data_IF_387573286440
#
_entry.id   IF_387573286440
#
_cell.length_a   1.000
_cell.length_b   1.000
_cell.length_c   1.000
_cell.angle_alpha   90.00
_cell.angle_beta   90.00
_cell.angle_gamma   90.00
#
_symmetry.space_group_name_H-M   'P 1'
#
loop_
_entity.id
_entity.type
_entity.pdbx_description
1 polymer ?
#
# COMPACT_ATOMS: atom_id res chain seq x y z
N UNK A 1 14.84 3.79 -9.90
CA UNK A 1 14.62 4.87 -8.43
C UNK A 1 15.07 3.89 -7.34
N UNK A 2 15.93 4.38 -6.55
CA UNK A 2 16.55 3.38 -5.28
C UNK A 2 15.23 3.73 -4.16
N UNK A 3 15.19 2.58 -3.65
CA UNK A 3 14.03 2.29 -2.50
C UNK A 3 14.15 3.64 -1.39
N UNK A 4 15.49 3.86 -1.26
CA UNK A 4 15.57 5.10 -0.21
C UNK A 4 14.01 6.45 -0.53
N UNK A 5 14.30 6.94 -1.45
CA UNK A 5 12.82 7.58 -2.28
C UNK A 5 11.73 7.36 -1.46
N UNK A 6 11.25 6.27 -1.15
CA UNK A 6 10.48 5.77 -0.37
C UNK A 6 10.24 5.74 1.22
N UNK A 7 11.59 5.77 1.98
CA UNK A 7 11.76 6.06 2.89
C UNK A 7 11.21 7.73 3.12
N UNK A 8 11.47 8.25 2.42
CA UNK A 8 11.24 9.63 2.91
C UNK A 8 10.10 10.24 2.77
N UNK A 9 9.68 9.61 1.62
CA UNK A 9 7.35 9.44 1.65
C UNK A 9 7.56 9.02 3.01
N UNK A 10 7.50 7.41 3.28
CA UNK A 10 7.34 7.48 4.50
C UNK A 10 7.23 8.33 5.87
N UNK A 11 8.37 9.35 5.93
CA UNK A 11 8.40 10.26 6.83
C UNK A 11 7.74 11.43 6.67
N UNK A 12 7.44 12.09 5.25
CA UNK A 12 6.35 12.93 4.95
C UNK A 12 4.86 12.59 5.33
N UNK A 13 4.16 11.19 5.36
CA UNK A 13 3.40 10.86 5.64
C UNK A 13 3.22 10.52 7.30
N UNK A 14 3.86 10.46 7.89
CA UNK A 14 3.98 10.52 8.91
C UNK A 14 4.14 12.05 9.76
N UNK A 15 4.67 12.83 9.17
CA UNK A 15 5.31 14.07 9.60
C UNK A 15 3.57 14.98 9.27
N UNK A 16 3.05 14.44 8.54
CA UNK A 16 1.61 15.30 8.18
C UNK A 16 0.44 14.50 8.86
N UNK A 17 0.67 13.32 9.74
CA UNK A 17 -0.48 13.06 10.93
C UNK A 17 0.17 13.99 11.90
N UNK A 18 1.53 14.04 12.31
CA UNK A 18 1.60 14.79 13.27
C UNK A 18 0.96 16.02 13.44
N UNK A 19 1.11 16.84 12.27
CA UNK A 19 0.22 17.92 12.19
C UNK A 19 -0.78 18.51 12.54
N UNK A 20 -1.60 18.68 13.58
CA UNK A 20 -2.37 19.14 13.82
C UNK A 20 -3.28 20.61 12.96
N UNK A 21 -2.50 21.26 13.04
CA UNK A 21 -2.87 22.22 12.22
C UNK A 21 -3.67 22.40 10.71
N UNK A 22 -4.57 23.34 10.36
CA UNK A 22 -4.66 23.36 8.47
C UNK A 22 -3.44 23.34 7.77
N UNK A 23 -3.20 23.26 7.30
CA UNK A 23 -2.01 23.47 5.94
C UNK A 23 -2.29 24.38 4.92
N UNK A 24 -2.10 25.52 4.63
CA UNK A 24 -2.51 26.16 3.37
C UNK A 24 -1.75 25.98 2.41
N UNK A 25 -2.75 25.01 1.41
CA UNK A 25 -2.37 24.29 -0.05
C UNK A 25 -3.07 24.76 -1.31
N UNK A 26 -2.17 25.95 -1.99
CA UNK A 26 -3.31 26.54 -3.10
C UNK A 26 -3.78 27.76 -2.33
N UNK A 27 -5.48 27.57 -2.86
CA UNK A 27 -6.21 28.81 -1.90
C UNK A 27 -7.03 27.98 -0.81
N UNK A 28 -6.96 26.88 -0.97
CA UNK A 28 -7.83 25.74 0.36
C UNK A 28 -7.13 25.52 1.58
N UNK A 29 -7.26 25.87 3.09
CA UNK A 29 -7.16 25.07 3.66
C UNK A 29 -7.42 23.46 4.11
N UNK A 30 -6.86 22.55 4.29
CA UNK A 30 -6.50 21.04 4.30
C UNK A 30 -6.16 20.59 5.71
N UNK A 31 -6.13 19.77 6.61
CA UNK A 31 -6.21 19.14 8.01
C UNK A 31 -4.62 17.97 7.39
N UNK A 32 -3.99 17.94 7.80
CA UNK A 32 -2.48 17.17 7.69
C UNK A 32 -3.05 15.62 7.22
N UNK A 33 -3.83 15.56 7.97
CA UNK A 33 -4.60 14.17 8.07
C UNK A 33 -5.55 13.96 6.55
N UNK A 34 -6.29 15.04 5.72
CA UNK A 34 -6.76 15.18 4.94
C UNK A 34 -5.61 15.29 3.79
N UNK A 35 -4.79 15.72 3.93
CA UNK A 35 -3.22 15.74 2.87
C UNK A 35 -2.68 14.68 2.61
N UNK A 36 -2.77 13.84 3.96
CA UNK A 36 -2.65 11.87 3.93
C UNK A 36 -3.19 11.02 3.43
N UNK A 37 -5.24 11.96 2.83
CA UNK A 37 -5.78 10.76 2.61
C UNK A 37 -5.52 10.96 1.07
N UNK A 38 -5.59 12.10 0.59
CA UNK A 38 -5.37 12.45 -0.89
C UNK A 38 -4.02 11.46 -1.64
N UNK A 39 -2.69 12.12 -0.74
CA UNK A 39 -1.52 11.79 -1.25
C UNK A 39 -1.34 10.30 -1.33
N UNK A 40 -2.49 9.25 -0.35
CA UNK A 40 -2.12 7.98 -0.31
C UNK A 40 -3.45 7.43 -1.49
N UNK A 41 -4.80 8.28 -1.50
CA UNK A 41 -5.01 8.08 -2.77
C UNK A 41 -4.36 8.27 -4.22
N UNK A 42 -3.63 9.30 -4.44
CA UNK A 42 -2.75 9.92 -5.67
C UNK A 42 -1.67 8.55 -5.36
N UNK A 43 -0.93 8.21 -4.96
CA UNK A 43 -0.14 7.06 -4.76
C UNK A 43 -0.55 5.76 -5.04
N UNK A 44 -1.98 5.45 -4.20
CA UNK A 44 -2.31 3.89 -5.21
C UNK A 44 -3.16 4.37 -6.55
N UNK A 45 -3.39 4.79 -6.89
CA UNK A 45 -3.88 5.43 -8.41
C UNK A 45 -2.99 5.13 -9.41
N UNK A 46 -1.30 5.83 -9.27
CA UNK A 46 -0.11 5.42 -10.30
C UNK A 46 -0.13 4.39 -10.68
N UNK A 47 0.80 3.98 -11.62
CA UNK A 47 1.06 2.48 -12.29
C UNK A 47 2.83 2.81 -11.20
N UNK A 48 3.11 1.61 -10.30
CA UNK A 48 4.02 0.69 -10.01
C UNK A 48 4.77 -0.19 -10.72
N UNK A 49 5.88 -0.05 -10.97
CA UNK A 49 6.84 -0.76 -11.35
C UNK A 49 7.07 -1.88 -10.25
N UNK A 50 6.72 -3.15 -11.10
CA UNK A 50 7.15 -4.45 -10.23
C UNK A 50 7.98 -4.29 -9.49
N UNK A 51 9.10 -4.23 -9.65
CA UNK A 51 10.42 -3.80 -8.71
C UNK A 51 10.52 -3.18 -7.20
N UNK A 52 9.67 -2.45 -7.03
CA UNK A 52 9.20 -1.92 -6.09
C UNK A 52 7.92 -1.91 -5.29
N UNK A 53 7.47 -3.00 -5.86
CA UNK A 53 5.71 -3.27 -5.03
C UNK A 53 6.49 -3.65 -3.75
N UNK A 54 6.71 -4.86 -2.98
CA UNK A 54 7.15 -4.40 -1.86
C UNK A 54 7.81 -3.56 -1.05
N UNK A 55 8.71 -3.02 -1.56
CA UNK A 55 9.10 -1.60 -0.72
C UNK A 55 7.90 -0.43 -0.38
N UNK A 56 7.44 -0.59 -1.57
CA UNK A 56 6.10 0.39 -1.53
C UNK A 56 5.08 -0.14 -0.29
N UNK A 57 4.60 -1.21 -0.50
CA UNK A 57 3.64 -1.92 0.64
C UNK A 57 4.56 -2.00 1.87
N UNK A 58 5.68 -2.28 1.92
CA UNK A 58 6.22 -2.12 3.38
C UNK A 58 6.08 -0.49 4.36
N UNK A 59 6.39 0.29 3.31
CA UNK A 59 6.24 1.98 3.83
C UNK A 59 5.01 2.10 4.66
N UNK A 60 3.73 1.45 4.34
CA UNK A 60 2.70 1.31 4.77
C UNK A 60 2.25 0.91 6.36
N UNK A 61 3.73 0.07 6.46
CA UNK A 61 3.97 -1.42 7.77
C UNK A 61 3.97 0.00 9.20
N UNK A 62 4.60 0.95 8.72
CA UNK A 62 4.76 1.87 9.74
C UNK A 62 4.09 3.15 9.70
N UNK A 63 3.15 3.66 8.87
CA UNK A 63 2.29 4.73 8.85
C UNK A 63 1.04 4.54 9.87
N UNK A 64 0.94 5.23 10.51
CA UNK A 64 -0.39 5.23 11.39
C UNK A 64 -1.70 5.18 10.12
N UNK A 65 -2.77 4.16 10.03
CA UNK A 65 -3.46 4.13 8.46
C UNK A 65 -4.86 3.93 9.38
N UNK A 66 -6.37 4.57 9.27
CA UNK A 66 -7.50 4.01 9.83
C UNK A 66 -7.65 2.83 8.84
N UNK A 67 -8.72 1.83 9.23
CA UNK A 67 -9.25 0.82 8.52
C UNK A 67 -9.82 0.36 7.49
N UNK A 68 -9.98 1.71 6.91
CA UNK A 68 -10.73 1.75 5.55
C UNK A 68 -9.61 2.33 4.81
N UNK A 69 -8.35 3.10 5.21
CA UNK A 69 -7.27 3.09 4.66
C UNK A 69 -6.40 2.15 4.37
N UNK A 70 -6.28 0.94 5.25
CA UNK A 70 -5.72 -0.16 5.42
C UNK A 70 -6.63 -1.22 3.89
N UNK A 71 -7.78 -1.27 4.12
CA UNK A 71 -8.82 -1.68 3.32
C UNK A 71 -8.07 -1.23 1.95
N UNK A 72 -8.83 -0.04 1.56
CA UNK A 72 -7.77 0.59 0.32
C UNK A 72 -6.62 0.02 -0.36
N UNK A 73 -5.60 0.08 1.00
CA UNK A 73 -4.29 -0.67 -0.05
C UNK A 73 -4.13 -1.66 -0.11
N UNK A 74 -5.14 -2.69 0.67
CA UNK A 74 -4.49 -4.03 0.69
C UNK A 74 -5.22 -4.77 -0.61
N UNK A 75 -6.79 -3.83 -1.36
CA UNK A 75 -7.31 -4.31 -2.62
C UNK A 75 -6.13 -3.70 -3.63
N UNK A 76 -5.58 -2.33 -3.58
CA UNK A 76 -5.01 -2.08 -4.96
C UNK A 76 -3.52 -2.88 -4.52
N UNK A 77 -2.62 -3.41 -3.59
CA UNK A 77 -1.68 -4.47 -3.81
C UNK A 77 -2.28 -5.95 -4.20
N UNK A 78 -3.04 -6.54 -3.27
CA UNK A 78 -3.53 -7.85 -4.21
C UNK A 78 -3.83 -7.81 -5.94
N UNK A 79 -4.31 -6.34 -6.36
CA UNK A 79 -4.40 -5.99 -8.00
C UNK A 79 -3.42 -6.01 -8.71
N UNK A 80 -1.93 -6.09 -7.81
CA UNK A 80 -0.79 -6.12 -8.44
C UNK A 80 -0.25 -7.25 -8.75
N UNK A 81 -0.94 -8.30 -7.87
CA UNK A 81 -0.19 -9.96 -7.56
C UNK A 81 -0.27 -9.90 -9.25
N UNK A 82 -1.27 -10.59 -10.25
CA UNK A 82 -1.70 -10.87 -11.38
C UNK A 82 -0.48 -10.06 -12.56
N UNK A 83 0.43 -9.12 -12.13
CA UNK A 83 1.51 -8.53 -13.29
C UNK A 83 2.72 -8.52 -12.52
N UNK A 84 2.92 -9.14 -11.18
CA UNK A 84 4.40 -9.79 -11.08
C UNK A 84 5.27 -10.42 -11.59
N UNK A 85 6.08 -10.86 -11.24
CA UNK A 85 7.13 -11.61 -11.85
C UNK A 85 7.12 -13.03 -10.15
N UNK A 86 7.32 -14.35 -10.43
CA UNK A 86 6.72 -14.98 -9.29
C UNK A 86 7.90 -14.77 -8.60
N UNK A 87 9.28 -14.44 -8.32
CA UNK A 87 10.19 -14.56 -7.93
C UNK A 87 9.54 -12.62 -6.50
N UNK A 88 8.84 -11.62 -7.30
CA UNK A 88 8.43 -10.93 -6.29
C UNK A 88 7.40 -11.17 -5.41
N UNK A 89 6.68 -12.15 -5.90
CA UNK A 89 5.24 -12.78 -4.78
C UNK A 89 5.34 -13.10 -3.32
N UNK A 90 6.63 -13.48 -3.22
CA UNK A 90 7.08 -14.53 -1.91
C UNK A 90 7.10 -12.66 -1.07
N UNK A 91 7.96 -12.07 -0.99
CA UNK A 91 8.58 -10.63 -0.24
C UNK A 91 7.23 -10.12 -0.33
N UNK A 92 6.11 -9.66 -1.13
CA UNK A 92 5.05 -9.16 -1.52
C UNK A 92 3.86 -9.32 -0.49
N UNK A 93 4.41 -11.01 -0.65
CA UNK A 93 2.80 -11.97 0.84
C UNK A 93 3.31 -11.11 2.48
N UNK A 94 4.66 -11.40 2.33
CA UNK A 94 4.92 -11.31 3.67
C UNK A 94 4.80 -9.68 3.68
N UNK A 95 5.19 -8.82 3.21
CA UNK A 95 5.12 -7.04 3.49
C UNK A 95 3.39 -6.97 3.82
N UNK A 96 2.26 -7.38 3.17
CA UNK A 96 1.13 -7.68 2.95
C UNK A 96 0.40 -8.79 4.83
N UNK A 97 1.29 -9.97 5.12
CA UNK A 97 0.88 -10.37 5.92
C UNK A 97 1.17 -9.11 7.44
N UNK A 98 2.52 -8.69 6.91
CA UNK A 98 2.44 -7.55 8.14
C UNK A 98 1.46 -6.51 7.66
N UNK A 99 1.01 -6.01 6.86
CA UNK A 99 0.18 -4.85 6.69
C UNK A 99 -0.94 -5.48 7.34
N UNK A 100 -1.39 -6.94 7.63
CA UNK A 100 -2.51 -7.41 8.04
C UNK A 100 -3.14 -7.20 9.55
N UNK A 101 -1.67 -7.33 10.28
CA UNK A 101 -1.92 -6.77 11.53
C UNK A 101 -2.27 -5.58 12.02
N UNK A 102 -2.43 -4.46 11.49
CA UNK A 102 -3.79 -3.45 11.55
C UNK A 102 -4.45 -3.29 10.96
N UNK A 103 -4.91 -4.92 10.69
CA UNK A 103 -6.85 -4.35 10.25
C UNK A 103 -6.62 -5.61 9.22
N UNK A 104 -7.92 -6.03 8.75
CA UNK A 104 -8.21 -6.65 7.07
C UNK A 104 -7.78 -8.11 6.85
N UNK A 105 -6.99 -8.47 8.17
CA UNK A 105 -6.46 -10.31 8.17
C UNK A 105 -7.45 -11.25 6.84
N UNK A 106 -8.69 -11.13 7.40
CA UNK A 106 -9.29 -11.27 6.65
C UNK A 106 -9.23 -11.46 4.59
N UNK A 107 -9.55 -10.06 4.24
CA UNK A 107 -9.58 -9.78 3.19
C UNK A 107 -7.93 -9.86 2.42
N UNK A 108 -6.48 -10.22 3.04
CA UNK A 108 -5.64 -10.33 2.78
C UNK A 108 -5.64 -11.63 2.66
N UNK A 109 -5.92 -12.74 3.47
CA UNK A 109 -5.42 -13.93 3.37
C UNK A 109 -7.09 -14.53 2.47
N UNK A 110 -7.79 -13.97 2.20
CA UNK A 110 -8.42 -14.51 0.60
C UNK A 110 -8.04 -13.72 -0.36
N UNK A 111 -7.75 -12.76 -0.48
CA UNK A 111 -7.09 -12.39 -1.56
C UNK A 111 -5.89 -13.07 -2.46
N UNK A 112 -5.01 -13.24 -0.92
CA UNK A 112 -3.74 -14.22 -1.57
C UNK A 112 -4.59 -15.28 -1.64
N UNK A 113 -4.88 -16.16 -1.12
CA UNK A 113 -5.51 -17.62 -1.91
C UNK A 113 -6.40 -17.27 -3.25
N UNK A 114 -7.43 -16.38 -3.29
CA UNK A 114 -7.43 -16.63 -4.53
C UNK A 114 -6.76 -15.77 -5.91
N UNK A 115 -5.73 -15.05 -5.41
CA UNK A 115 -4.89 -15.06 -6.48
C UNK A 115 -3.80 -15.78 -6.88
N UNK A 116 -3.67 -17.28 -5.94
CA UNK A 116 -2.79 -18.24 -5.75
C UNK A 116 -3.82 -19.19 -6.33
N UNK A 117 -5.16 -19.34 -6.11
CA UNK A 117 -5.99 -20.38 -7.25
C UNK A 117 -6.07 -19.77 -8.54
N UNK A 118 -5.86 -18.64 -8.72
CA UNK A 118 -6.09 -18.23 -10.38
C UNK A 118 -4.54 -18.29 -11.08
N UNK A 119 -3.47 -18.42 -10.46
CA UNK A 119 -2.26 -19.06 -11.36
C UNK A 119 -2.42 -21.08 -11.16
N UNK A 120 -2.96 -21.03 -10.17
CA UNK A 120 -3.00 -22.81 -10.69
C UNK A 120 -3.65 -23.11 -11.83
N UNK A 121 -5.27 -22.78 -11.79
CA UNK A 121 -6.11 -22.96 -12.74
C UNK A 121 -4.97 -22.59 -13.81
N UNK A 122 -4.28 -21.44 -14.40
CA UNK A 122 -3.57 -21.31 -15.48
C UNK A 122 -2.36 -21.98 -15.88
N UNK A 123 -1.99 -22.79 -14.75
CA UNK A 123 -0.58 -24.18 -14.98
C UNK A 123 -1.21 -25.50 -14.90
N UNK A 124 -2.35 -26.02 -14.53
CA UNK A 124 -3.44 -27.08 -15.16
C UNK A 124 -3.33 -26.72 -16.70
N UNK A 125 -2.11 -27.60 -17.09
CA UNK A 125 -2.08 -27.90 -18.27
C UNK A 125 -1.45 -29.38 -18.60
#
# INVERSE_FOLDING_TARGET
MNGKSLELLRIILIALVTKKENLVYGKDERSGEECKKQLIKTLCSGRRDQQYVAQFTSMFNDVPLTAEKVEFVVEKVLKMFSKLNLQEVPPLVYQLLVLSSKGNRKTVMEGVITSFNEVDEQHIE
#
